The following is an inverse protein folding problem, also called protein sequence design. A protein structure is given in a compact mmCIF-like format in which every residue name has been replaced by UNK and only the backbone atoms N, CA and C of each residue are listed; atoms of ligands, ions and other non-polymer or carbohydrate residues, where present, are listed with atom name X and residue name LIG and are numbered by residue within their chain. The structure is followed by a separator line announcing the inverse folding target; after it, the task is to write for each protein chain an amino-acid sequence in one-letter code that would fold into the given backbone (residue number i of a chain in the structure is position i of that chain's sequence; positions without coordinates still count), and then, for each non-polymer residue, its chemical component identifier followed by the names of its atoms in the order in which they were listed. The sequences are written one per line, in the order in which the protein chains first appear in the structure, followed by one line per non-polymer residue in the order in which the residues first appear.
data_IF_703149480890
#
_entry.id   IF_703149480890
#
_cell.length_a   1.000
_cell.length_b   1.000
_cell.length_c   1.000
_cell.angle_alpha   90.00
_cell.angle_beta   90.00
_cell.angle_gamma   90.00
#
_symmetry.space_group_name_H-M   'P 1'
#
loop_
_entity.id
_entity.type
_entity.pdbx_description
1 polymer ?
#
# COMPACT_ATOMS: atom_id res chain seq x y z
N UNK A 1 -14.80 7.27 17.70
CA UNK A 1 -13.83 8.51 17.58
C UNK A 1 -13.38 8.67 16.65
N UNK A 2 -13.35 9.51 15.51
CA UNK A 2 -12.47 9.38 13.98
C UNK A 2 -10.98 9.00 14.44
N UNK A 3 -10.16 8.26 13.80
CA UNK A 3 -8.75 8.09 13.80
C UNK A 3 -8.28 9.02 13.45
N UNK A 4 -6.62 9.21 13.98
CA UNK A 4 -6.29 10.09 13.77
C UNK A 4 -5.28 10.00 12.22
N UNK A 5 -4.65 11.05 12.10
CA UNK A 5 -4.57 10.97 10.36
C UNK A 5 -2.78 10.99 10.56
N UNK A 6 -1.85 10.33 9.96
CA UNK A 6 -0.71 10.79 9.16
C UNK A 6 -0.48 11.53 8.36
N UNK A 7 -0.02 12.62 8.16
CA UNK A 7 0.26 13.57 6.72
C UNK A 7 1.87 13.68 6.85
N UNK A 8 2.61 14.04 5.10
CA UNK A 8 2.99 14.45 4.45
C UNK A 8 2.35 15.41 3.70
N UNK A 9 3.28 16.64 3.69
CA UNK A 9 3.28 18.08 3.39
C UNK A 9 4.00 18.24 2.32
N UNK A 10 3.93 19.11 1.51
CA UNK A 10 4.60 18.99 0.25
C UNK A 10 6.18 19.40 0.38
N UNK A 11 6.50 20.32 1.35
CA UNK A 11 7.76 20.51 2.20
C UNK A 11 8.29 19.16 2.65
N UNK A 12 7.97 17.35 2.60
CA UNK A 12 8.03 16.68 3.68
C UNK A 12 7.85 16.58 5.04
N UNK A 13 7.72 18.09 5.21
CA UNK A 13 7.56 18.07 7.02
C UNK A 13 6.07 17.00 7.16
N UNK A 14 6.29 15.85 8.12
CA UNK A 14 5.04 15.16 8.65
C UNK A 14 4.79 15.66 10.06
N UNK A 15 3.25 15.35 9.92
CA UNK A 15 2.13 16.12 10.51
C UNK A 15 1.24 14.99 11.42
N UNK A 16 1.02 15.03 12.07
CA UNK A 16 -0.64 14.25 12.89
C UNK A 16 -1.22 15.03 12.77
N UNK A 17 -2.76 15.00 12.30
CA UNK A 17 -3.88 15.24 12.47
C UNK A 17 -4.37 14.39 13.49
N UNK A 18 -5.15 15.44 14.77
CA UNK A 18 -6.01 14.64 15.23
C UNK A 18 -7.30 15.18 15.43
N UNK A 19 -8.44 14.41 15.62
CA UNK A 19 -10.29 14.51 15.46
C UNK A 19 -10.33 15.36 16.66
N UNK A 20 -11.14 16.74 16.31
CA UNK A 20 -11.45 17.51 17.97
C UNK A 20 -12.41 18.36 17.72
N UNK A 21 -12.84 18.96 18.43
CA UNK A 21 -14.41 19.49 18.34
C UNK A 21 -14.34 20.55 17.22
N UNK A 22 -13.71 21.47 16.59
CA UNK A 22 -13.61 22.38 15.43
C UNK A 22 -13.35 21.83 14.40
N UNK A 23 -13.12 20.04 14.18
CA UNK A 23 -12.47 19.50 13.21
C UNK A 23 -11.34 18.73 13.34
N UNK A 24 -10.03 19.28 13.10
CA UNK A 24 -8.99 18.88 12.98
C UNK A 24 -7.42 19.87 13.34
N UNK A 25 -7.17 18.83 14.43
CA UNK A 25 -5.53 19.13 15.23
C UNK A 25 -4.04 18.93 14.84
N UNK A 26 -3.64 20.04 13.94
CA UNK A 26 -2.53 19.48 13.59
C UNK A 26 -1.68 19.57 14.70
N UNK A 27 -0.52 18.64 14.35
CA UNK A 27 0.85 18.74 15.53
C UNK A 27 1.12 18.18 14.57
N UNK A 28 3.51 18.95 14.52
CA UNK A 28 4.31 18.70 14.36
C UNK A 28 4.74 17.35 14.69
N UNK A 29 5.59 16.43 13.73
CA UNK A 29 5.82 15.02 14.12
C UNK A 29 7.17 15.24 13.73
N UNK A 30 7.55 15.86 12.07
CA UNK A 30 9.26 15.98 12.19
C UNK A 30 9.01 17.08 11.08
N UNK A 31 10.20 17.53 11.12
CA UNK A 31 10.88 18.67 9.80
C UNK A 31 10.67 17.92 8.67
N UNK A 32 10.79 17.13 8.47
CA UNK A 32 11.28 15.95 7.32
C UNK A 32 11.03 15.09 7.33
N UNK A 33 10.65 14.18 6.21
CA UNK A 33 10.25 12.56 6.43
C UNK A 33 9.10 12.32 5.05
N UNK A 34 9.71 11.06 4.59
CA UNK A 34 8.93 10.53 3.46
C UNK A 34 8.21 9.08 3.68
N UNK A 35 7.18 8.68 2.84
CA UNK A 35 6.28 7.95 3.99
C UNK A 35 6.34 7.60 5.02
N UNK A 36 5.67 8.14 5.81
CA UNK A 36 5.66 8.15 7.19
C UNK A 36 4.56 6.63 7.06
N UNK A 37 4.95 5.72 8.66
CA UNK A 37 3.96 4.53 8.51
C UNK A 37 3.59 4.25 10.00
N UNK A 38 2.19 4.27 10.29
CA UNK A 38 2.45 3.83 11.56
C UNK A 38 3.16 2.19 12.00
N UNK A 39 3.20 2.62 13.41
CA UNK A 39 3.78 0.69 14.07
C UNK A 39 2.52 0.29 14.92
N UNK A 40 1.80 -1.11 14.12
CA UNK A 40 0.87 -1.42 14.47
C UNK A 40 1.01 -1.95 16.16
N UNK A 41 -0.18 -1.28 16.45
CA UNK A 41 -0.86 -1.48 18.22
C UNK A 41 0.14 -1.00 19.15
N UNK A 42 1.29 -0.07 17.97
CA UNK A 42 1.82 1.46 19.32
C UNK A 42 1.42 2.60 18.52
N UNK A 43 2.26 3.24 19.61
CA UNK A 43 2.04 5.24 19.30
C UNK A 43 3.06 5.18 19.02
N UNK A 44 3.37 4.59 17.99
CA UNK A 44 5.09 5.11 17.12
C UNK A 44 4.60 5.17 15.60
N UNK A 45 5.74 5.76 15.30
CA UNK A 45 5.40 5.59 13.74
C UNK A 45 6.67 5.58 13.12
N UNK A 46 7.84 5.42 11.64
CA UNK A 46 8.60 5.40 11.01
C UNK A 46 8.24 6.11 10.15
N UNK A 47 9.13 6.51 9.70
CA UNK A 47 9.86 8.17 8.78
C UNK A 47 10.84 7.55 7.93
N UNK A 48 11.08 7.60 6.35
CA UNK A 48 12.26 7.54 5.74
C UNK A 48 12.43 8.90 5.72
N UNK A 49 14.07 9.46 6.23
CA UNK A 49 15.14 10.66 6.18
C UNK A 49 16.38 10.70 5.02
N UNK A 50 15.94 11.25 4.56
CA UNK A 50 17.50 11.72 3.44
C UNK A 50 18.27 12.54 3.76
N UNK A 51 19.28 12.36 4.24
CA UNK A 51 20.39 13.88 4.60
C UNK A 51 21.41 13.51 3.60
N UNK A 52 21.46 15.02 2.93
CA UNK A 52 22.32 14.83 2.19
C UNK A 52 24.03 15.63 2.61
N UNK A 53 25.23 14.85 2.46
CA UNK A 53 26.37 15.02 3.01
C UNK A 53 27.49 15.64 1.95
N UNK A 54 27.35 16.82 2.15
CA UNK A 54 28.00 17.32 0.45
C UNK A 54 27.74 16.60 -0.81
N UNK A 55 28.33 15.95 -1.71
CA UNK A 55 27.88 15.16 -2.81
C UNK A 55 26.96 14.10 -2.55
N UNK A 56 27.49 13.62 -1.55
CA UNK A 56 26.80 12.05 -0.93
C UNK A 56 25.66 12.41 -0.14
N UNK A 57 24.26 11.05 -0.59
CA UNK A 57 23.27 11.16 0.59
C UNK A 57 23.42 9.67 1.12
N UNK A 58 22.88 10.11 2.31
CA UNK A 58 22.39 9.11 3.05
C UNK A 58 20.82 8.70 3.43
N UNK A 59 20.47 7.45 3.17
CA UNK A 59 19.54 7.57 3.75
C UNK A 59 18.66 6.73 5.05
N UNK A 60 18.15 7.10 6.12
CA UNK A 60 17.58 5.67 7.38
C UNK A 60 16.29 6.11 7.05
N UNK A 61 15.63 5.16 8.29
CA UNK A 61 14.62 4.92 8.59
C UNK A 61 14.76 5.35 9.82
N UNK A 62 13.43 5.97 10.33
CA UNK A 62 13.46 6.41 11.86
C UNK A 62 11.88 6.47 12.40
N UNK A 63 12.38 5.89 13.57
CA UNK A 63 11.01 5.71 14.44
C UNK A 63 10.66 6.61 15.62
N UNK A 64 9.61 7.10 16.02
CA UNK A 64 9.09 8.41 16.60
C UNK A 64 7.72 7.90 17.35
N UNK A 65 7.76 8.78 18.71
CA UNK A 65 6.41 8.70 19.10
C UNK A 65 5.58 9.72 18.37
N UNK A 66 4.40 9.63 18.66
CA UNK A 66 3.44 11.23 18.58
C UNK A 66 3.33 11.73 18.89
N UNK A 67 4.59 12.49 19.67
CA UNK A 67 4.75 14.01 20.02
C UNK A 67 5.95 14.45 19.58
N UNK A 68 6.49 12.92 18.40
CA UNK A 68 8.07 13.79 17.33
C UNK A 68 8.65 13.76 17.91
N UNK A 69 9.21 12.65 19.39
CA UNK A 69 10.69 12.18 20.30
C UNK A 69 11.11 11.45 18.98
N UNK A 70 12.92 11.44 18.25
CA UNK A 70 13.00 10.38 18.06
C UNK A 70 13.19 9.35 18.90
N UNK A 71 12.90 7.82 18.55
CA UNK A 71 12.83 6.93 19.83
C UNK A 71 14.28 6.29 19.08
N UNK A 72 14.36 5.95 17.74
CA UNK A 72 15.75 4.89 17.30
C UNK A 72 15.69 5.13 15.50
N UNK A 73 16.96 4.72 15.18
CA UNK A 73 16.61 4.63 14.00
C UNK A 73 16.71 2.69 13.62
N UNK A 74 15.91 2.60 12.61
CA UNK A 74 15.45 1.03 12.12
C UNK A 74 16.41 0.40 11.32
N UNK A 75 17.02 1.79 10.23
CA UNK A 75 17.79 1.33 8.91
C UNK A 75 18.84 2.49 8.91
N UNK A 76 19.89 2.16 8.40
CA UNK A 76 20.58 3.09 7.59
C UNK A 76 21.60 2.42 6.42
N UNK A 77 21.38 3.67 5.79
CA UNK A 77 21.76 3.49 3.87
C UNK A 77 23.67 3.12 4.16
N UNK A 78 24.10 2.42 3.61
CA UNK A 78 25.22 2.17 3.32
C UNK A 78 26.34 3.59 2.96
N UNK A 79 27.58 4.18 3.44
CA UNK A 79 27.79 4.71 2.59
C UNK A 79 28.14 4.75 1.50
N UNK A 80 28.22 5.90 0.51
CA UNK A 80 28.24 6.23 -1.27
C UNK A 80 27.59 5.31 -1.79
N UNK A 81 26.33 5.15 -1.62
CA UNK A 81 25.20 4.03 -2.27
C UNK A 81 24.18 5.59 -3.04
N UNK A 82 23.07 5.04 -4.09
CA UNK A 82 21.88 5.96 -3.98
C UNK A 82 21.08 5.94 -2.58
N UNK A 83 20.25 7.29 -2.03
CA UNK A 83 20.17 7.04 -1.17
C UNK A 83 18.45 6.66 -1.39
N UNK A 84 17.84 6.79 -2.95
CA UNK A 84 16.22 6.73 -3.29
C UNK A 84 16.32 5.14 -4.32
N UNK A 85 14.80 5.02 -3.89
CA UNK A 85 14.49 3.54 -4.88
C UNK A 85 14.22 4.26 -6.11
N UNK A 86 13.40 5.59 -5.58
CA UNK A 86 12.51 6.16 -6.94
C UNK A 86 12.81 7.30 -6.64
N UNK A 87 11.77 8.34 -7.69
CA UNK A 87 11.86 9.97 -7.42
C UNK A 87 11.19 9.86 -6.20
N UNK A 88 11.31 10.78 -5.24
CA UNK A 88 10.34 10.89 -3.81
C UNK A 88 10.09 9.72 -2.97
N UNK A 89 10.59 9.07 -3.20
CA UNK A 89 10.94 7.37 -2.74
C UNK A 89 11.81 6.74 -2.10
N UNK A 90 12.55 7.42 -0.81
CA UNK A 90 13.94 6.61 -0.41
C UNK A 90 13.57 5.49 -0.36
N UNK A 91 12.71 5.11 0.59
CA UNK A 91 12.08 3.33 0.49
C UNK A 91 10.88 2.83 0.34
N UNK A 92 10.72 1.66 0.36
CA UNK A 92 9.13 1.08 0.92
C UNK A 92 9.37 0.35 2.00
N UNK A 93 8.49 0.73 3.32
CA UNK A 93 8.78 0.03 4.39
C UNK A 93 7.00 -0.84 4.83
N UNK A 94 7.46 -1.66 5.34
CA UNK A 94 6.48 -2.56 5.16
C UNK A 94 6.17 -3.30 7.28
N UNK A 95 5.82 -2.77 8.05
CA UNK A 95 5.64 -3.30 9.55
C UNK A 95 5.39 -4.79 9.17
N UNK A 96 5.30 -5.90 10.38
CA UNK A 96 4.79 -7.03 10.53
C UNK A 96 3.40 -6.36 10.76
N UNK A 97 2.32 -7.67 10.89
CA UNK A 97 1.17 -7.10 11.72
C UNK A 97 1.46 -6.80 13.42
N UNK A 98 2.27 -7.59 14.00
CA UNK A 98 2.72 -7.26 15.00
C UNK A 98 3.21 -6.65 15.48
N UNK A 99 4.23 -5.45 14.34
CA UNK A 99 4.85 -4.65 14.87
C UNK A 99 5.57 -4.61 15.34
N UNK A 100 6.37 -5.89 15.51
CA UNK A 100 7.61 -6.29 16.37
C UNK A 100 9.33 -6.25 15.00
N UNK A 101 8.60 -6.11 14.00
CA UNK A 101 9.46 -6.11 12.77
C UNK A 101 8.95 -5.41 11.45
N UNK A 102 10.00 -4.37 10.90
CA UNK A 102 10.29 -3.89 9.56
C UNK A 102 10.78 -4.76 8.61
N UNK A 103 10.29 -4.53 7.46
CA UNK A 103 10.59 -5.41 6.34
C UNK A 103 10.97 -4.24 5.41
N UNK A 104 12.07 -3.86 4.77
CA UNK A 104 12.59 -2.85 4.43
C UNK A 104 13.02 -2.86 2.60
N UNK A 105 12.53 -2.36 1.84
CA UNK A 105 13.43 -2.37 0.63
C UNK A 105 13.81 -1.24 0.04
N UNK A 106 15.25 -1.31 0.25
CA UNK A 106 16.34 0.00 -0.01
C UNK A 106 17.28 -0.32 -0.55
N UNK A 107 17.76 0.95 -1.28
CA UNK A 107 19.20 0.79 -2.02
C UNK A 107 20.23 -0.63 -0.94
N UNK A 108 20.74 -1.19 -1.15
CA UNK A 108 21.81 -2.06 -0.48
C UNK A 108 23.17 -2.15 -1.48
N UNK A 109 24.37 -2.58 -1.42
CA UNK A 109 25.61 -2.58 -2.08
C UNK A 109 25.44 -3.50 -3.72
N UNK A 110 24.82 -4.20 -3.32
CA UNK A 110 24.27 -4.74 -5.14
C UNK A 110 23.11 -4.73 -5.41
N UNK A 111 22.67 -3.25 -5.57
CA UNK A 111 21.31 -2.79 -6.19
C UNK A 111 20.31 -3.02 -4.95
N UNK A 112 19.14 -3.13 -5.81
CA UNK A 112 17.67 -3.34 -4.85
C UNK A 112 17.83 -4.02 -3.71
N UNK A 113 17.28 -3.67 -2.38
CA UNK A 113 17.66 -5.11 -1.06
C UNK A 113 16.54 -5.10 -0.39
N UNK A 114 15.82 -6.00 -0.12
CA UNK A 114 14.71 -6.42 1.03
C UNK A 114 15.39 -6.47 2.04
N UNK A 115 15.87 -6.06 3.20
CA UNK A 115 16.17 -6.06 4.42
C UNK A 115 14.76 -6.07 5.82
N UNK A 116 15.34 -6.94 6.47
CA UNK A 116 14.49 -7.10 8.03
C UNK A 116 15.00 -6.31 8.87
N UNK A 117 14.45 -5.60 10.01
CA UNK A 117 14.82 -4.86 10.88
C UNK A 117 13.75 -5.33 12.08
N UNK A 118 14.55 -5.38 13.05
CA UNK A 118 13.67 -6.02 15.14
C UNK A 118 13.41 -4.35 15.16
N UNK A 119 11.82 -4.18 15.21
CA UNK A 119 11.62 -2.66 16.39
C UNK A 119 12.26 -2.41 17.05
N UNK A 120 12.58 -3.32 18.28
CA UNK A 120 13.08 -3.22 19.97
C UNK A 120 14.59 -3.81 19.90
N UNK A 121 15.00 -4.67 18.90
CA UNK A 121 16.23 -5.40 18.53
C UNK A 121 17.76 -4.27 18.63
N UNK A 122 18.97 -4.79 18.24
CA UNK A 122 19.94 -4.08 17.89
C UNK A 122 19.35 -3.24 16.42
N UNK A 123 20.38 -2.11 16.37
CA UNK A 123 20.54 -2.14 15.03
C UNK A 123 21.19 -2.53 13.53
N UNK A 124 20.37 -3.70 12.96
CA UNK A 124 21.03 -4.71 12.43
C UNK A 124 19.91 -5.03 11.27
N UNK A 125 20.15 -4.43 10.25
CA UNK A 125 19.51 -4.56 8.62
C UNK A 125 19.46 -5.71 7.82
N UNK A 126 19.14 -6.99 8.13
CA UNK A 126 20.03 -7.70 7.82
C UNK A 126 19.09 -7.95 6.20
N UNK A 127 20.24 -8.01 5.10
CA UNK A 127 19.60 -8.67 3.71
C UNK A 127 19.10 -9.76 3.50
N UNK A 128 17.81 -9.41 3.48
CA UNK A 128 17.10 -10.63 2.79
C UNK A 128 16.68 -11.87 1.70
N UNK A 129 16.83 -10.85 0.51
CA UNK A 129 16.80 -10.95 -0.65
C UNK A 129 17.29 -9.49 -1.00
N UNK A 130 18.36 -9.90 -2.65
CA UNK A 130 18.66 -8.68 -3.43
C UNK A 130 17.92 -8.90 -4.66
N UNK A 131 17.47 -7.99 -5.86
CA UNK A 131 17.42 -8.07 -7.38
C UNK A 131 16.07 -7.00 -7.33
N UNK A 132 15.60 -6.74 -8.35
CA UNK A 132 14.72 -6.20 -9.00
C UNK A 132 14.09 -6.91 -9.92
N UNK A 133 11.92 -6.85 -9.81
CA UNK A 133 11.84 -6.17 -8.26
C UNK A 133 11.59 -6.57 -7.33
N UNK A 134 11.14 -5.90 -6.22
CA UNK A 134 10.61 -6.73 -5.28
C UNK A 134 9.58 -6.14 -4.76
N UNK A 135 8.51 -7.61 -4.10
CA UNK A 135 7.06 -7.11 -3.45
C UNK A 135 7.18 -7.92 -2.78
N UNK A 136 6.40 -7.87 -1.53
CA UNK A 136 6.63 -8.68 -0.24
C UNK A 136 4.81 -8.77 0.53
N UNK A 137 4.62 -9.72 1.14
CA UNK A 137 3.24 -10.32 2.48
C UNK A 137 3.97 -10.62 3.26
N UNK A 138 3.30 -9.94 4.44
CA UNK A 138 3.30 -10.30 5.92
C UNK A 138 2.35 -11.69 5.77
N UNK A 139 2.41 -12.12 6.37
CA UNK A 139 1.12 -13.22 7.00
C UNK A 139 0.81 -12.81 8.27
N UNK A 140 -0.40 -13.13 8.68
CA UNK A 140 -1.10 -12.24 9.34
C UNK A 140 -1.06 -12.35 10.90
N UNK A 141 -0.22 -13.39 11.05
CA UNK A 141 0.82 -13.94 12.58
C UNK A 141 2.59 -12.61 12.61
N UNK A 142 2.39 -12.59 11.74
CA UNK A 142 4.01 -11.64 11.05
C UNK A 142 4.53 -12.75 11.24
N UNK A 143 4.85 -13.65 11.38
CA UNK A 143 6.03 -14.88 11.70
C UNK A 143 6.27 -15.71 10.29
N UNK A 144 5.50 -15.19 8.92
CA UNK A 144 6.02 -15.45 7.56
C UNK A 144 6.30 -14.21 6.79
N UNK A 145 7.34 -14.44 5.77
CA UNK A 145 6.88 -13.44 5.00
C UNK A 145 7.16 -13.83 3.74
N UNK A 146 6.11 -13.77 2.57
CA UNK A 146 6.09 -13.86 0.96
C UNK A 146 7.05 -13.22 0.58
N UNK A 147 7.80 -13.30 -0.10
CA UNK A 147 8.86 -12.74 -0.69
C UNK A 147 9.04 -12.32 -2.81
N UNK A 148 8.63 -11.65 -3.52
CA UNK A 148 8.44 -11.63 -4.84
C UNK A 148 9.22 -10.89 -5.39
N UNK A 149 10.63 -11.90 -6.04
CA UNK A 149 12.23 -11.18 -6.47
C UNK A 149 12.26 -11.92 -7.99
N UNK A 150 12.54 -10.77 -8.54
CA UNK A 150 12.03 -10.83 -10.39
C UNK A 150 10.90 -12.00 -10.91
N UNK A 151 11.34 -13.29 -10.56
CA UNK A 151 10.16 -14.40 -11.29
C UNK A 151 10.22 -15.37 -10.52
N UNK A 152 10.97 -15.31 -9.05
CA UNK A 152 10.91 -16.09 -7.89
C UNK A 152 9.82 -15.89 -7.08
N UNK A 153 9.06 -16.22 -6.58
CA UNK A 153 8.14 -16.70 -5.06
C UNK A 153 8.91 -17.42 -4.05
N UNK A 154 8.95 -16.80 -2.99
CA UNK A 154 9.40 -17.68 -1.27
C UNK A 154 8.80 -17.28 -1.34
N UNK A 155 8.74 -18.09 0.31
CA UNK A 155 8.14 -17.53 1.73
C UNK A 155 8.77 -17.95 2.91
N UNK A 156 9.56 -16.94 3.54
CA UNK A 156 10.50 -17.08 4.74
C UNK A 156 9.62 -17.06 5.38
N UNK A 157 9.92 -17.96 6.37
CA UNK A 157 10.06 -18.45 7.72
C UNK A 157 10.72 -17.96 8.94
N UNK A 158 10.61 -17.02 9.93
CA UNK A 158 11.10 -16.19 10.77
C UNK A 158 11.34 -16.46 11.94
N UNK A 159 11.14 -17.86 12.61
CA UNK A 159 11.52 -18.84 13.55
C UNK A 159 13.02 -19.48 13.30
N UNK A 160 13.82 -18.85 14.06
CA UNK A 160 15.27 -19.15 14.48
C UNK A 160 16.19 -19.76 13.45
N UNK A 161 15.78 -19.90 12.49
CA UNK A 161 16.92 -20.46 11.12
C UNK A 161 16.51 -19.64 10.02
N UNK A 162 15.50 -18.66 10.05
CA UNK A 162 14.87 -18.10 8.32
C UNK A 162 14.77 -18.78 7.09
N UNK A 163 13.96 -20.29 7.44
CA UNK A 163 14.20 -21.00 6.46
C UNK A 163 13.16 -20.42 5.75
N UNK A 164 14.08 -20.01 4.20
CA UNK A 164 13.11 -19.88 3.10
C UNK A 164 12.43 -21.16 2.44
N UNK A 165 11.21 -21.01 1.73
CA UNK A 165 10.70 -22.32 0.77
C UNK A 165 10.24 -21.82 -0.57
N UNK A 166 10.86 -21.99 -1.50
CA UNK A 166 10.23 -21.93 -3.11
C UNK A 166 8.91 -22.16 -3.00
N UNK A 167 8.27 -21.17 -3.87
CA UNK A 167 6.54 -21.29 -4.04
C UNK A 167 6.84 -21.66 -5.37
N UNK A 168 7.28 -20.68 -6.03
CA UNK A 168 7.30 -20.79 -7.65
C UNK A 168 8.52 -19.85 -8.35
N UNK A 169 9.27 -20.52 -9.66
CA UNK A 169 9.96 -20.29 -9.88
C UNK A 169 10.16 -19.34 -11.39
N UNK A 170 8.41 -19.46 -11.87
CA UNK A 170 7.86 -18.46 -12.12
C UNK A 170 6.87 -17.66 -12.37
N UNK A 171 6.83 -17.23 -11.12
CA UNK A 171 5.87 -16.22 -10.62
C UNK A 171 5.86 -14.62 -11.78
N UNK A 172 4.91 -14.51 -12.37
CA UNK A 172 4.83 -13.73 -13.52
C UNK A 172 3.41 -12.70 -13.38
N UNK A 173 2.85 -11.66 -14.23
CA UNK A 173 2.08 -11.28 -14.03
C UNK A 173 1.39 -10.93 -13.40
N UNK A 174 1.95 -10.13 -11.61
CA UNK A 174 0.81 -9.68 -10.96
C UNK A 174 2.67 -9.07 -10.08
N UNK A 175 2.07 -8.66 -9.08
CA UNK A 175 3.58 -7.47 -8.03
C UNK A 175 3.51 -8.36 -7.07
N UNK A 176 2.23 -8.17 -6.00
CA UNK A 176 2.65 -8.29 -4.25
C UNK A 176 1.36 -9.35 -4.55
N UNK A 177 2.08 -11.06 -3.31
CA UNK A 177 1.11 -12.15 -3.35
C UNK A 177 0.68 -11.35 -1.80
N UNK A 178 -0.76 -12.22 -2.10
CA UNK A 178 -1.69 -11.73 -0.90
C UNK A 178 -1.89 -13.24 0.02
N UNK A 179 -1.24 -13.03 1.51
CA UNK A 179 -2.46 -13.59 2.28
C UNK A 179 -3.42 -13.73 2.81
N UNK A 180 -4.62 -14.36 3.01
CA UNK A 180 -5.74 -14.19 3.64
C UNK A 180 -5.54 -14.10 5.00
N UNK A 181 -6.64 -13.39 5.72
CA UNK A 181 -6.54 -12.70 6.94
C UNK A 181 -6.02 -13.98 7.87
N UNK A 182 -6.77 -15.11 7.68
CA UNK A 182 -6.54 -16.65 8.82
C UNK A 182 -5.01 -17.26 8.10
N UNK A 183 -4.25 -16.61 7.35
CA UNK A 183 -3.04 -16.86 7.15
C UNK A 183 -2.72 -18.62 5.99
N UNK A 184 -3.91 -19.27 5.75
CA UNK A 184 -3.99 -20.75 5.15
C UNK A 184 -3.97 -20.36 4.21
N UNK A 185 -3.97 -19.00 3.46
CA UNK A 185 -3.84 -19.18 2.01
C UNK A 185 -2.67 -18.02 1.49
N UNK A 186 -1.96 -17.95 0.34
CA UNK A 186 -1.18 -17.03 -0.03
C UNK A 186 -1.43 -17.08 -1.74
N UNK A 187 -2.02 -16.70 -1.90
CA UNK A 187 -2.54 -16.01 -3.58
C UNK A 187 -1.43 -15.73 -4.54
N UNK A 188 -0.80 -15.99 -5.72
CA UNK A 188 -0.31 -15.59 -6.36
C UNK A 188 -1.00 -15.98 -7.70
N UNK A 189 0.04 -15.48 -8.71
CA UNK A 189 -0.10 -15.90 -10.42
C UNK A 189 1.25 -16.50 -11.04
N UNK A 190 0.98 -17.08 -12.29
CA UNK A 190 1.91 -17.41 -12.78
C UNK A 190 1.93 -17.46 -14.73
N UNK A 191 2.21 -17.70 -15.49
CA UNK A 191 2.17 -17.42 -16.80
C UNK A 191 1.28 -18.59 -17.27
N UNK A 192 0.13 -18.20 -18.14
CA UNK A 192 -1.26 -19.09 -18.65
C UNK A 192 -0.54 -19.91 -19.49
N UNK A 193 0.83 -19.85 -20.27
CA UNK A 193 1.42 -20.25 -21.57
C UNK A 193 1.67 -19.99 -22.69
N UNK A 194 0.33 -18.55 -22.76
CA UNK A 194 -0.50 -18.02 -23.92
C UNK A 194 -0.02 -16.77 -23.55
N UNK A 195 0.63 -16.11 -24.34
CA UNK A 195 0.64 -14.52 -24.64
C UNK A 195 0.75 -13.56 -23.63
N UNK A 196 -0.22 -12.70 -22.89
CA UNK A 196 -0.01 -12.02 -21.59
C UNK A 196 -0.89 -12.71 -20.40
N UNK A 197 -1.12 -13.86 -20.94
CA UNK A 197 -2.33 -14.55 -19.70
C UNK A 197 -2.09 -14.76 -18.60
N UNK A 198 -2.56 -14.79 -17.47
CA UNK A 198 -1.61 -15.25 -16.41
C UNK A 198 -3.37 -16.68 -15.45
N UNK A 199 -2.30 -17.63 -14.75
CA UNK A 199 -3.45 -18.61 -14.36
C UNK A 199 -2.83 -17.93 -12.37
N UNK A 200 -4.06 -17.32 -11.97
CA UNK A 200 -3.77 -17.17 -10.55
C UNK A 200 -3.97 -18.77 -10.02
N UNK A 201 -2.97 -18.83 -8.77
CA UNK A 201 -2.46 -19.92 -8.15
C UNK A 201 -2.66 -19.43 -6.52
N UNK A 202 -3.49 -20.02 -5.90
CA UNK A 202 -3.36 -20.40 -3.99
C UNK A 202 -2.72 -21.53 -3.70
N UNK A 203 -1.45 -21.10 -2.78
CA UNK A 203 -1.26 -22.23 -1.96
C UNK A 203 -1.22 -21.99 -0.42
N UNK A 204 -1.47 -23.26 0.19
CA UNK A 204 -0.88 -23.18 1.42
C UNK A 204 -0.41 -22.22 2.17
N UNK A 205 -0.67 -21.50 2.92
CA UNK A 205 0.14 -20.69 3.95
C UNK A 205 1.77 -20.62 4.02
N UNK A 206 1.51 -21.80 4.32
CA UNK A 206 3.09 -22.37 4.63
C UNK A 206 3.66 -22.24 3.15
N UNK A 207 3.13 -23.22 2.18
CA UNK A 207 3.25 -22.85 0.49
C UNK A 207 3.28 -24.43 0.19
N UNK A 208 2.98 -24.95 1.07
CA UNK A 208 3.08 -26.96 0.27
C UNK A 208 2.38 -27.68 -0.62
N UNK A 209 1.32 -26.84 -0.83
CA UNK A 209 0.18 -27.22 -1.92
C UNK A 209 -0.10 -26.01 -2.67
N UNK A 210 0.08 -25.83 -4.56
CA UNK A 210 -0.37 -24.75 -5.34
C UNK A 210 -1.80 -25.52 -5.92
N UNK A 211 -2.96 -24.75 -6.12
CA UNK A 211 -4.12 -25.48 -6.92
C UNK A 211 -4.00 -23.71 -7.68
N UNK A 212 -4.74 -24.11 -8.46
CA UNK A 212 -5.22 -23.00 -9.78
C UNK A 212 -6.46 -22.45 -9.64
N UNK A 213 -7.08 -21.60 -9.45
CA UNK A 213 -8.25 -20.88 -8.78
C UNK A 213 -8.97 -20.17 -10.24
N UNK A 214 -8.08 -19.85 -11.12
CA UNK A 214 -8.67 -18.81 -12.10
C UNK A 214 -7.84 -18.55 -13.42
N UNK A 215 -8.27 -18.59 -14.35
CA UNK A 215 -7.34 -18.34 -15.41
C UNK A 215 -7.81 -16.84 -16.33
N UNK A 216 -6.82 -15.55 -16.47
CA UNK A 216 -7.41 -14.45 -16.63
C UNK A 216 -6.01 -13.89 -17.76
N UNK A 217 -7.09 -13.34 -18.75
CA UNK A 217 -6.01 -12.70 -19.78
C UNK A 217 -4.95 -11.58 -19.79
N UNK A 218 -4.54 -11.17 -18.80
CA UNK A 218 -3.87 -10.47 -18.26
C UNK A 218 -3.50 -10.31 -17.25
N UNK A 219 -2.45 -8.75 -16.73
CA UNK A 219 -1.96 -8.76 -15.33
C UNK A 219 -2.55 -9.02 -14.49
N UNK A 220 -2.70 -9.42 -13.00
CA UNK A 220 -3.22 -9.11 -12.33
C UNK A 220 -2.94 -8.75 -10.89
N UNK A 221 -3.69 -7.75 -9.81
CA UNK A 221 -3.69 -7.39 -8.84
C UNK A 221 -4.37 -8.01 -7.70
N UNK A 222 -3.92 -8.91 -6.63
CA UNK A 222 -4.80 -9.83 -5.67
C UNK A 222 -4.68 -9.35 -4.38
N UNK A 223 -6.13 -9.13 -3.64
CA UNK A 223 -6.06 -9.03 -2.51
C UNK A 223 -7.49 -9.99 -1.87
N UNK A 224 -7.35 -10.37 -0.56
CA UNK A 224 -7.94 -10.63 0.13
C UNK A 224 -9.42 -10.08 0.77
N UNK A 225 -10.46 -10.42 0.76
CA UNK A 225 -11.77 -9.66 1.41
C UNK A 225 -11.04 -9.65 2.67
N UNK A 226 -11.29 -8.47 3.84
CA UNK A 226 -10.75 -8.41 5.00
C UNK A 226 -11.86 -9.65 5.51
N UNK A 227 -11.55 -10.44 6.42
CA UNK A 227 -12.14 -11.45 7.43
C UNK A 227 -12.85 -12.52 6.72
N UNK A 228 -12.60 -12.68 5.33
CA UNK A 228 -13.31 -13.76 4.50
C UNK A 228 -11.91 -14.89 3.76
N UNK A 229 -12.33 -15.90 3.25
CA UNK A 229 -11.41 -16.80 1.90
C UNK A 229 -11.77 -15.85 0.72
N UNK A 230 -12.45 -14.76 -0.08
CA UNK A 230 -12.98 -14.45 -0.77
C UNK A 230 -11.75 -13.76 -1.31
N UNK A 231 -10.81 -14.13 -2.65
CA UNK A 231 -10.09 -12.97 -3.18
C UNK A 231 -10.42 -12.46 -3.80
N UNK A 232 -10.45 -11.21 -4.32
CA UNK A 232 -10.27 -10.11 -5.18
C UNK A 232 -9.61 -10.08 -6.47
N UNK A 233 -9.52 -10.62 -7.40
CA UNK A 233 -8.71 -10.50 -8.72
C UNK A 233 -8.93 -9.17 -9.27
N UNK A 234 -7.98 -8.29 -9.53
CA UNK A 234 -8.26 -6.82 -10.34
C UNK A 234 -7.46 -7.14 -11.84
N UNK A 235 -8.10 -7.01 -12.86
CA UNK A 235 -7.44 -7.66 -13.89
C UNK A 235 -7.06 -6.26 -15.40
N UNK A 236 -5.72 -6.24 -15.62
CA UNK A 236 -5.27 -5.60 -16.87
C UNK A 236 -5.45 -6.18 -18.06
N UNK A 237 -5.90 -5.85 -19.05
CA UNK A 237 -5.33 -6.39 -19.96
C UNK A 237 -4.72 -5.10 -20.81
N UNK A 238 -4.38 -4.14 -20.52
CA UNK A 238 -3.54 -3.12 -21.27
C UNK A 238 -2.32 -2.93 -20.27
N UNK A 239 -1.46 -3.27 -19.46
CA UNK A 239 -0.99 -3.13 -18.60
C UNK A 239 0.01 -1.66 -18.87
N UNK A 240 0.31 -1.03 -20.09
CA UNK A 240 0.79 0.21 -20.35
C UNK A 240 0.13 1.41 -20.65
N UNK A 241 -1.57 0.86 -19.90
CA UNK A 241 -2.24 1.98 -19.86
C UNK A 241 -2.36 2.21 -18.10
N UNK A 242 -1.66 1.75 -17.32
CA UNK A 242 -1.84 1.94 -15.94
C UNK A 242 -3.13 1.89 -15.47
N UNK A 243 -3.90 0.99 -16.13
CA UNK A 243 -5.32 0.70 -15.74
C UNK A 243 -5.77 -0.77 -15.48
N UNK A 244 -6.66 -1.05 -14.62
CA UNK A 244 -7.40 -1.85 -14.38
C UNK A 244 -8.67 -2.12 -15.29
N UNK A 245 -9.22 -3.06 -16.06
CA UNK A 245 -10.40 -3.04 -16.56
C UNK A 245 -11.36 -3.91 -15.72
N UNK A 246 -11.11 -4.76 -14.93
CA UNK A 246 -12.14 -6.00 -14.66
C UNK A 246 -11.75 -6.19 -12.76
N UNK A 247 -12.74 -6.38 -12.27
CA UNK A 247 -12.67 -6.82 -10.95
C UNK A 247 -13.65 -8.07 -10.79
N UNK A 248 -13.06 -8.77 -10.59
CA UNK A 248 -13.20 -10.72 -9.75
C UNK A 248 -13.31 -10.87 -8.79
N UNK A 249 -14.10 -11.77 -8.24
CA UNK A 249 -14.07 -12.57 -6.63
C UNK A 249 -14.14 -13.72 -7.16
N UNK A 250 -13.12 -14.62 -6.16
CA UNK A 250 -13.54 -16.36 -6.23
C UNK A 250 -13.53 -16.54 -4.63
N UNK A 251 -14.51 -16.98 -4.33
CA UNK A 251 -14.83 -17.80 -3.17
C UNK A 251 -13.62 -19.39 -2.96
N UNK A 252 -12.59 -18.85 -2.05
CA UNK A 252 -12.02 -20.33 -1.81
C UNK A 252 -13.04 -21.76 -1.09
N UNK A 253 -13.60 -22.29 -1.81
CA UNK A 253 -13.64 -23.63 -1.20
C UNK A 253 -14.16 -25.15 -2.29
N UNK A 254 -15.09 -25.71 -2.11
CA UNK A 254 -15.68 -27.00 -3.16
C UNK A 254 -16.15 -25.96 -3.72
N UNK A 255 -15.50 -26.25 -5.08
CA UNK A 255 -16.01 -25.82 -6.42
C UNK A 255 -15.75 -24.03 -6.71
N UNK A 256 -14.85 -23.73 -6.16
CA UNK A 256 -14.21 -22.30 -6.41
C UNK A 256 -14.60 -21.68 -7.91
N UNK A 257 -14.78 -20.56 -8.27
CA UNK A 257 -15.24 -20.68 -9.28
C UNK A 257 -15.08 -18.77 -9.73
N UNK A 258 -14.07 -18.31 -10.48
CA UNK A 258 -14.35 -16.98 -10.53
C UNK A 258 -15.89 -16.27 -11.61
N UNK A 259 -16.03 -15.18 -10.41
CA UNK A 259 -17.26 -14.59 -10.71
C UNK A 259 -16.64 -13.11 -10.69
N UNK A 260 -17.48 -12.35 -11.89
CA UNK A 260 -17.10 -10.84 -12.24
C UNK A 260 -17.84 -10.08 -11.09
N UNK A 261 -16.98 -8.99 -10.91
CA UNK A 261 -18.16 -8.29 -10.09
C UNK A 261 -18.08 -7.01 -10.96
N UNK A 262 -17.26 -6.49 -11.41
CA UNK A 262 -17.14 -5.57 -12.13
C UNK A 262 -16.20 -5.28 -13.27
N UNK A 263 -17.21 -4.74 -14.61
CA UNK A 263 -15.74 -4.42 -15.72
C UNK A 263 -16.44 -2.41 -16.11
N UNK A 264 -15.05 -2.28 -15.62
CA UNK A 264 -14.23 -0.44 -16.01
C UNK A 264 -13.82 -0.31 -15.65
N UNK A 265 -13.01 0.60 -16.07
CA UNK A 265 -11.31 1.12 -16.02
C UNK A 265 -11.29 1.67 -14.65
N UNK A 266 -10.33 1.21 -14.01
CA UNK A 266 -10.24 2.06 -12.66
C UNK A 266 -8.23 1.90 -12.17
N UNK A 267 -7.72 2.77 -11.84
CA UNK A 267 -6.62 2.87 -11.47
C UNK A 267 -6.01 1.84 -10.22
N UNK A 268 -6.92 1.87 -9.09
CA UNK A 268 -7.01 1.51 -7.63
C UNK A 268 -7.62 0.18 -7.15
N UNK A 269 -8.03 -0.41 -6.34
CA UNK A 269 -9.31 -0.94 -5.92
C UNK A 269 -8.76 -0.75 -4.31
N UNK A 270 -9.15 -0.93 -2.95
CA UNK A 270 -9.11 -0.92 -1.85
C UNK A 270 -10.07 -1.54 -1.26
N UNK A 271 -9.71 -2.85 -0.46
CA UNK A 271 -11.08 -2.88 0.81
C UNK A 271 -10.36 -2.15 1.81
N UNK A 272 -12.04 -2.10 2.26
CA UNK A 272 -12.10 -1.52 3.71
C UNK A 272 -11.57 -2.73 4.64
N UNK A 273 -11.39 -1.99 5.97
CA UNK A 273 -10.64 -3.09 7.35
C UNK A 273 -11.88 -3.61 7.56
N UNK A 274 -13.22 -3.78 7.48
CA UNK A 274 -14.27 -4.22 8.02
C UNK A 274 -15.14 -5.24 6.75
N UNK A 275 -14.14 -5.19 5.36
CA UNK A 275 -15.06 -5.90 4.43
C UNK A 275 -15.73 -5.68 3.53
N UNK A 276 -16.71 -4.58 4.09
CA UNK A 276 -17.90 -4.28 3.56
C UNK A 276 -18.00 -3.68 2.34
N UNK A 277 -16.94 -2.55 1.91
CA UNK A 277 -17.10 -1.78 1.03
C UNK A 277 -15.46 -1.63 0.02
N UNK A 278 -15.89 -1.48 -0.52
CA UNK A 278 -14.52 -1.21 -2.15
C UNK A 278 -14.40 0.36 -2.44
N UNK A 279 -13.08 0.85 -2.19
CA UNK A 279 -13.19 2.29 -2.87
C UNK A 279 -12.05 2.11 -3.96
N UNK A 280 -12.81 2.79 -5.13
CA UNK A 280 -11.48 2.74 -6.24
C UNK A 280 -11.45 3.68 -6.56
N UNK A 281 -9.96 4.27 -6.79
CA UNK A 281 -9.50 5.59 -8.00
C UNK A 281 -9.80 5.14 -9.08
N UNK A 282 -10.57 5.92 -9.58
CA UNK A 282 -10.93 6.15 -11.14
C UNK A 282 -10.41 7.16 -12.06
N UNK A 283 -9.88 7.06 -13.07
CA UNK A 283 -9.46 8.09 -14.03
C UNK A 283 -10.49 9.01 -14.43
N UNK A 284 -10.74 10.40 -14.60
CA UNK A 284 -11.46 11.26 -15.32
C UNK A 284 -11.53 10.70 -16.67
N UNK A 285 -12.72 10.94 -17.47
CA UNK A 285 -12.78 10.68 -19.06
C UNK A 285 -11.75 12.14 -19.79
N UNK A 286 -11.35 13.01 -19.16
CA UNK A 286 -11.34 14.47 -19.07
C UNK A 286 -9.95 14.28 -19.85
N UNK A 287 -8.80 13.69 -19.79
CA UNK A 287 -7.45 13.37 -19.79
C UNK A 287 -6.46 14.35 -19.16
N UNK A 288 -7.05 15.23 -18.55
CA UNK A 288 -6.21 16.12 -17.54
C UNK A 288 -5.62 15.32 -16.31
N UNK A 289 -5.84 14.29 -16.57
CA UNK A 289 -4.94 13.43 -15.44
C UNK A 289 -5.87 13.44 -13.93
N UNK A 290 -7.05 14.31 -13.62
CA UNK A 290 -7.73 13.86 -12.69
C UNK A 290 -8.55 12.60 -12.47
N UNK A 291 -8.68 12.44 -10.88
CA UNK A 291 -9.92 10.92 -10.42
C UNK A 291 -10.59 11.22 -9.76
N UNK A 292 -11.23 10.24 -9.52
CA UNK A 292 -12.41 10.21 -8.52
C UNK A 292 -12.29 9.03 -7.92
N UNK A 293 -12.95 9.49 -6.57
CA UNK A 293 -13.01 7.90 -5.76
C UNK A 293 -14.60 7.59 -5.85
N UNK A 294 -14.30 6.18 -5.78
CA UNK A 294 -16.33 6.02 -6.28
C UNK A 294 -15.70 4.61 -5.01
N UNK A 295 -17.10 4.58 -4.26
CA UNK A 295 -16.91 3.21 -3.61
C UNK A 295 -18.44 2.51 -3.46
N UNK A 296 -18.27 1.32 -3.24
CA UNK A 296 -19.55 0.34 -3.49
C UNK A 296 -19.31 -0.58 -2.91
N UNK A 297 -20.17 -1.44 -2.46
CA UNK A 297 -20.32 -3.02 -1.22
C UNK A 297 -19.49 -4.01 -1.60
N UNK A 298 -19.61 -4.71 -0.79
CA UNK A 298 -18.90 -6.08 -1.67
C UNK A 298 -19.77 -6.83 -2.26
N UNK A 299 -21.20 -6.58 -2.71
CA UNK A 299 -21.87 -7.07 -3.55
C UNK A 299 -21.80 -6.78 -5.33
N UNK A 300 -20.68 -5.42 -4.98
CA UNK A 300 -21.14 -4.52 -5.95
C UNK A 300 -21.92 -3.28 -6.43
N UNK A 301 -22.97 -3.59 -5.15
CA UNK A 301 -24.07 -2.71 -5.75
C UNK A 301 -22.92 -0.57 -5.45
N UNK A 302 -23.55 -0.02 -6.02
CA UNK A 302 -22.82 1.44 -5.79
C UNK A 302 -23.45 2.31 -4.84
N UNK A 303 -21.94 2.74 -4.49
CA UNK A 303 -22.74 3.53 -2.37
C UNK A 303 -22.57 5.33 -3.09
N UNK A 304 -21.33 5.56 -3.98
CA UNK A 304 -20.77 7.01 -3.80
C UNK A 304 -19.94 7.44 -4.43
N UNK A 305 -19.79 8.48 -5.07
CA UNK A 305 -18.91 9.31 -6.52
C UNK A 305 -18.02 10.30 -5.53
N UNK A 306 -16.89 10.86 -5.10
CA UNK A 306 -16.51 11.90 -4.90
C UNK A 306 -16.00 13.19 -6.77
N UNK A 307 -16.78 14.12 -5.95
CA UNK A 307 -15.52 15.18 -6.65
C UNK A 307 -14.49 14.87 -7.38
N UNK A 308 -14.27 15.07 -8.59
CA UNK A 308 -13.09 14.97 -9.26
C UNK A 308 -11.65 15.65 -8.88
N UNK A 309 -10.61 15.62 -8.76
CA UNK A 309 -9.61 16.04 -7.94
C UNK A 309 -8.14 15.74 -9.02
N UNK A 310 -7.54 16.58 -9.03
CA UNK A 310 -5.82 16.24 -9.56
C UNK A 310 -5.20 15.54 -8.45
N UNK A 311 -4.53 14.33 -8.46
CA UNK A 311 -4.12 13.99 -7.39
C UNK A 311 -2.35 14.07 -7.03
N UNK A 312 -2.00 14.27 -6.20
CA UNK A 312 -0.64 14.96 -6.14
C UNK A 312 0.72 14.02 -5.96
N UNK A 313 1.62 13.81 -6.48
CA UNK A 313 2.87 13.07 -6.94
C UNK A 313 2.63 11.71 -5.98
N UNK A 314 2.21 11.87 -4.76
CA UNK A 314 2.48 10.46 -3.78
C UNK A 314 1.08 10.14 -4.00
N UNK A 315 0.36 10.54 -4.09
CA UNK A 315 -0.69 9.81 -4.01
C UNK A 315 -1.00 8.70 -5.69
N UNK A 316 -0.64 9.35 -6.75
CA UNK A 316 -0.58 8.59 -7.64
C UNK A 316 0.77 7.47 -7.57
N UNK A 317 1.34 7.54 -7.16
CA UNK A 317 2.20 6.70 -6.57
C UNK A 317 1.84 5.71 -5.60
N UNK A 318 0.96 5.62 -4.77
CA UNK A 318 0.07 4.60 -3.91
C UNK A 318 -1.43 4.00 -4.82
N UNK A 319 -1.63 5.27 -5.68
CA UNK A 319 -2.40 4.86 -6.95
C UNK A 319 -1.67 3.48 -7.83
N UNK A 320 -1.10 4.21 -8.12
CA UNK A 320 -0.09 2.98 -9.35
C UNK A 320 -0.07 1.96 -8.76
N UNK A 321 0.22 1.52 -7.21
CA UNK A 321 1.22 0.66 -6.64
C UNK A 321 0.38 0.02 -5.36
N UNK A 322 -1.09 0.10 -5.75
CA UNK A 322 -2.24 0.01 -4.21
C UNK A 322 -2.31 -1.26 -3.92
N UNK A 323 -1.72 -2.85 -4.46
CA UNK A 323 -1.67 -3.96 -4.50
C UNK A 323 -0.22 -3.86 -3.31
N UNK A 324 0.71 -3.05 -3.49
CA UNK A 324 1.85 -3.13 -2.43
C UNK A 324 1.25 -2.09 -1.61
N UNK A 325 1.38 -0.86 -1.47
CA UNK A 325 1.07 0.57 -0.82
C UNK A 325 -0.26 0.18 0.46
N UNK A 326 -1.44 -0.36 -0.54
CA UNK A 326 -2.66 -0.48 0.64
C UNK A 326 -2.32 -1.09 2.01
N UNK A 327 -1.14 -2.34 2.43
CA UNK A 327 -0.76 -2.69 3.21
C UNK A 327 -0.24 -1.78 4.35
N UNK A 328 0.80 -1.12 4.03
CA UNK A 328 1.13 0.06 4.55
C UNK A 328 1.27 1.46 4.77
N UNK A 329 0.28 2.20 3.81
CA UNK A 329 -0.27 3.24 4.06
C UNK A 329 -1.58 3.13 3.66
N UNK A 330 -2.02 3.30 4.89
CA UNK A 330 -3.93 2.94 4.46
C UNK A 330 -4.94 4.32 4.30
N UNK A 331 -5.20 4.48 3.69
CA UNK A 331 -6.31 5.04 2.87
C UNK A 331 -7.63 4.91 3.85
N UNK A 332 -7.82 3.59 3.71
CA UNK A 332 -9.04 3.98 4.51
C UNK A 332 -8.96 4.22 5.97
N UNK A 333 -10.46 4.53 6.87
CA UNK A 333 -9.97 5.03 8.21
C UNK A 333 -10.48 3.21 9.00
N UNK A 334 -10.06 3.21 9.98
CA UNK A 334 -9.43 1.29 10.60
C UNK A 334 -11.21 0.88 10.55
N UNK A 335 -12.30 2.29 10.81
CA UNK A 335 -13.48 1.74 11.34
C UNK A 335 -14.84 1.46 9.76
N UNK A 336 -13.69 1.76 8.38
CA UNK A 336 -14.27 1.71 7.12
C UNK A 336 -15.15 2.84 7.02
N UNK A 337 -15.31 3.86 7.71
CA UNK A 337 -16.39 5.25 7.40
C UNK A 337 -15.60 6.20 6.66
N UNK A 338 -14.43 6.21 6.69
CA UNK A 338 -13.44 7.50 5.46
C UNK A 338 -12.74 6.93 5.16
N UNK A 339 -12.02 7.65 3.83
CA UNK A 339 -11.26 7.01 2.67
C UNK A 339 -10.65 8.46 2.32
N UNK A 340 -9.07 8.44 2.54
CA UNK A 340 -8.17 10.07 2.32
C UNK A 340 -8.14 9.76 0.42
N UNK A 341 -8.21 10.70 -0.13
CA UNK A 341 -7.60 11.63 -1.32
C UNK A 341 -6.74 12.81 -0.94
N UNK A 342 -5.21 13.05 -1.76
CA UNK A 342 -4.39 13.82 -2.01
C UNK A 342 -4.48 14.69 -2.74
N UNK A 343 -4.56 15.48 -3.11
CA UNK A 343 -4.35 16.44 -4.27
C UNK A 343 -5.14 17.84 -4.20
N UNK A 344 -5.44 17.92 -5.37
CA UNK A 344 -6.15 19.48 -5.55
C UNK A 344 -7.75 19.28 -6.17
N UNK A 345 -8.40 19.74 -5.91
CA UNK A 345 -10.19 19.60 -6.13
C UNK A 345 -9.88 20.67 -7.37
N UNK A 346 -10.60 20.63 -8.52
CA UNK A 346 -10.73 21.04 -9.88
C UNK A 346 -11.60 22.41 -9.34
N UNK A 347 -12.25 22.87 -8.59
CA UNK A 347 -12.72 24.01 -8.12
C UNK A 347 -12.03 24.95 -7.21
N UNK A 348 -10.74 24.63 -6.67
CA UNK A 348 -9.73 25.30 -6.29
C UNK A 348 -9.14 26.19 -7.05
N UNK A 349 -9.39 26.12 -8.42
CA UNK A 349 -8.72 27.14 -9.43
C UNK A 349 -8.74 27.00 -10.84
N UNK A 350 -9.46 27.75 -11.67
CA UNK A 350 -10.11 27.94 -13.11
C UNK A 350 -9.31 27.21 -14.02
N UNK A 351 -7.72 27.56 -13.77
CA UNK A 351 -6.86 27.61 -15.34
C UNK A 351 -5.79 27.12 -14.10
N UNK A 352 -4.41 26.32 -15.35
CA UNK A 352 -3.16 25.74 -14.77
C UNK A 352 -2.63 27.53 -15.26
N UNK A 353 -2.58 28.25 -15.88
CA UNK A 353 -2.46 29.21 -16.38
C UNK A 353 -2.24 30.53 -15.43
N UNK A 354 -3.29 30.73 -14.25
CA UNK A 354 -3.19 31.42 -12.70
C UNK A 354 -2.63 30.44 -11.95
N UNK A 355 -1.28 30.00 -11.86
CA UNK A 355 -0.65 29.28 -11.17
C UNK A 355 -1.39 30.41 -9.43
N UNK A 356 -2.29 30.30 -8.68
CA UNK A 356 -2.78 31.07 -7.28
C UNK A 356 -1.62 30.28 -6.41
N UNK A 357 -0.61 29.62 -6.45
CA UNK A 357 -0.22 28.74 -5.76
C UNK A 357 -1.30 27.89 -4.45
N UNK A 358 -1.89 27.23 -4.89
CA UNK A 358 -2.90 26.19 -4.37
C UNK A 358 -1.65 24.86 -4.41
N UNK A 359 -1.58 24.52 -3.56
CA UNK A 359 -0.43 23.50 -2.66
C UNK A 359 -1.71 22.13 -2.62
N UNK A 360 -1.07 20.73 -2.53
CA UNK A 360 -1.52 19.62 -2.54
C UNK A 360 -2.55 19.72 -0.98
N UNK A 361 -3.67 19.22 -0.89
CA UNK A 361 -4.45 19.12 0.46
C UNK A 361 -4.70 17.81 0.37
N UNK A 362 -4.94 17.43 1.77
CA UNK A 362 -4.86 16.14 2.36
C UNK A 362 -6.66 15.97 2.30
N UNK A 363 -7.64 15.26 1.26
CA UNK A 363 -8.59 15.17 0.61
C UNK A 363 -9.43 13.61 2.19
N UNK A 364 -10.50 13.98 2.95
CA UNK A 364 -11.66 13.11 3.94
C UNK A 364 -12.90 12.93 2.49
N UNK A 365 -13.14 12.15 2.62
CA UNK A 365 -14.10 11.43 1.71
C UNK A 365 -14.99 10.63 2.77
N UNK A 366 -16.49 10.91 2.71
CA UNK A 366 -16.99 9.74 3.09
C UNK A 366 -17.64 8.69 1.96
N UNK A 367 -17.55 7.54 2.05
CA UNK A 367 -17.99 6.77 0.96
C UNK A 367 -19.34 6.23 0.66
N UNK A 368 -20.27 7.48 0.65
CA UNK A 368 -21.49 6.86 0.78
C UNK A 368 -22.44 8.39 -0.41
N UNK A 369 -23.28 8.04 -1.01
CA UNK A 369 -23.93 8.65 -2.06
C UNK A 369 -23.97 10.45 -1.60
N UNK A 370 -23.64 11.19 -2.19
CA UNK A 370 -23.79 12.78 -2.15
C UNK A 370 -23.15 12.86 -1.03
N UNK A 371 -22.17 12.51 -0.44
CA UNK A 371 -21.40 12.89 0.68
C UNK A 371 -20.09 14.09 -0.46
N UNK A 372 -19.48 15.34 0.27
CA UNK A 372 -18.81 15.78 0.17
C UNK A 372 -16.98 15.06 0.23
N UNK A 373 -15.93 15.59 -1.12
CA UNK A 373 -15.01 15.54 -0.34
C UNK A 373 -14.59 16.88 0.00
N UNK A 374 -14.37 16.50 1.27
CA UNK A 374 -13.75 17.78 1.96
C UNK A 374 -12.22 18.31 2.17
N UNK A 375 -11.62 19.55 2.01
CA UNK A 375 -10.20 19.64 2.53
C UNK A 375 -9.85 19.73 3.97
N UNK A 376 -9.11 18.63 4.61
CA UNK A 376 -9.28 18.53 6.15
C UNK A 376 -7.36 19.07 6.57
N UNK A 377 -6.78 19.58 5.51
CA UNK A 377 -5.31 20.08 6.05
C UNK A 377 -4.46 19.93 4.85
N UNK A 378 -3.34 20.78 4.92
CA UNK A 378 -1.83 21.01 3.89
C UNK A 378 -1.77 19.00 4.06
N UNK A 379 -1.25 18.68 2.71
CA UNK A 379 -0.71 17.11 2.84
C UNK A 379 -0.59 16.88 1.21
N UNK A 380 0.25 15.95 0.82
CA UNK A 380 0.07 15.28 -0.22
C UNK A 380 -0.70 14.03 -0.44
N UNK A 381 -0.12 13.55 1.30
CA UNK A 381 -1.12 12.27 1.18
C UNK A 381 -0.78 12.19 2.80
N UNK A 382 -1.86 11.49 2.63
CA UNK A 382 -2.40 11.06 4.54
C UNK A 382 -2.88 9.17 4.70
N UNK A 383 -2.30 8.81 6.45
CA UNK A 383 -2.80 7.56 6.13
C UNK A 383 -3.29 7.34 7.75
N UNK A 384 -4.26 6.50 7.88
CA UNK A 384 -4.98 6.51 8.86
C UNK A 384 -4.08 5.23 9.95
N UNK A 385 -3.82 4.61 10.62
CA UNK A 385 -3.09 3.65 11.62
C UNK A 385 -4.04 2.49 11.21
N UNK A 386 -3.61 1.41 11.44
CA UNK A 386 -4.08 -0.37 10.88
C UNK A 386 -5.04 -0.02 11.89
N UNK A 387 -6.03 -0.90 11.60
CA UNK A 387 -7.41 -1.52 13.04
C UNK A 387 -6.62 -2.57 14.01
N UNK A 388 -7.05 -2.01 15.31
CA UNK A 388 -6.29 -2.89 16.20
C UNK A 388 -6.76 -4.49 15.82
N UNK A 389 -5.45 -5.04 16.55
CA UNK A 389 -5.70 -6.32 16.12
C UNK A 389 -6.92 -7.09 16.88
N UNK A 390 -7.37 -8.10 16.31
CA UNK A 390 -9.08 -8.55 16.40
C UNK A 390 -8.67 -9.42 17.42
N UNK A 391 -9.26 -9.12 18.85
CA UNK A 391 -9.13 -9.26 20.09
C UNK A 391 -9.54 -10.86 20.44
#
# INVERSE_FOLDING_TARGET
MTAPILTAEPGKAVTLLRPDEDGWRASPLARAGYWPTWRPGHEAVSLSVVVREGKQQRSAVEMLDLEGNHLRSLFESPLGGEAVIAPNVPHYALWSPTGDRLALVAQGRAGLTLFLSEADGPLIADPIQTGAPLFLAWSPDGGRLAVHAGVNLSVLELAEARASRPISADARGFRTPAFSDDGHFLAFATPDGGGDGVIVRVAAGSGDVTEAVGEFPGGVALAFRPGTRTLSVAVTTRPASGAFDELWTIDLGAGSRPELLLRRPFSSVLWDPTGEKLAFIVPSATGDGAVSLHARLASGEFLGASAPFVPSPDYQTIAGFFDQYGRSHRLWAPDGTAFLGGGRLLTDSPAAAFRDGSRDALLHWRPERGAPIERIGEGGIGFFPPPPPAG
#
